data_IF_981307113282
#
_entry.id   IF_981307113282
#
_cell.length_a   1.000
_cell.length_b   1.000
_cell.length_c   1.000
_cell.angle_alpha   90.00
_cell.angle_beta   90.00
_cell.angle_gamma   90.00
#
_symmetry.space_group_name_H-M   'P 1'
#
loop_
_entity.id
_entity.type
_entity.pdbx_description
1 polymer ?
#
# COMPACT_ATOMS: atom_id res chain seq x y z
N UNK A 1 -35.71 15.81 9.02
CA UNK A 1 -35.15 14.38 9.84
C UNK A 1 -34.08 14.38 8.98
N UNK A 2 -32.59 14.48 9.02
CA UNK A 2 -31.52 13.90 8.34
C UNK A 2 -32.12 12.44 8.05
N UNK A 3 -31.81 11.56 6.82
CA UNK A 3 -31.51 10.68 6.41
C UNK A 3 -30.68 9.73 7.13
N UNK A 4 -30.64 8.69 7.92
CA UNK A 4 -30.10 7.99 8.29
C UNK A 4 -29.19 7.17 7.34
N UNK A 5 -27.73 7.41 7.76
CA UNK A 5 -26.54 6.79 6.98
C UNK A 5 -26.41 5.38 6.91
N UNK A 6 -26.75 4.84 7.64
CA UNK A 6 -26.99 3.45 7.74
C UNK A 6 -27.67 2.22 6.24
N UNK A 7 -28.25 3.00 5.42
CA UNK A 7 -29.33 2.78 4.69
C UNK A 7 -28.18 2.51 3.18
N UNK A 8 -27.20 3.17 2.98
CA UNK A 8 -26.66 3.09 1.97
C UNK A 8 -25.63 2.27 1.13
N UNK A 9 -25.46 1.06 2.25
CA UNK A 9 -24.44 -0.38 1.98
C UNK A 9 -25.36 -1.24 1.14
N UNK A 10 -25.34 -1.40 -0.34
CA UNK A 10 -25.98 -2.77 -0.88
C UNK A 10 -25.41 -3.77 -0.36
N UNK A 11 -26.52 -4.85 -0.04
CA UNK A 11 -25.39 -6.00 0.26
C UNK A 11 -24.55 -6.63 -1.21
N UNK A 12 -24.68 -6.24 -2.38
CA UNK A 12 -23.84 -6.29 -2.72
C UNK A 12 -22.30 -5.60 -2.78
N UNK A 13 -22.71 -4.08 -2.33
CA UNK A 13 -21.30 -3.74 -2.12
C UNK A 13 -20.55 -4.46 -1.01
N UNK A 14 -21.04 -5.17 -0.15
CA UNK A 14 -20.69 -5.47 0.99
C UNK A 14 -19.72 -7.07 0.87
N UNK A 15 -20.36 -7.85 0.03
CA UNK A 15 -20.17 -9.01 -0.88
C UNK A 15 -18.43 -8.83 -1.34
N UNK A 16 -18.72 -7.66 -2.33
CA UNK A 16 -17.24 -7.26 -2.67
C UNK A 16 -16.33 -6.79 -1.82
N UNK A 17 -16.33 -6.11 -0.79
CA UNK A 17 -15.50 -5.62 0.34
C UNK A 17 -15.11 -6.75 1.36
N UNK A 18 -15.71 -7.81 0.64
CA UNK A 18 -15.07 -8.95 1.29
C UNK A 18 -13.85 -10.09 0.70
N UNK A 19 -14.33 -9.70 -0.88
CA UNK A 19 -13.29 -10.32 -1.64
C UNK A 19 -12.14 -9.53 -1.84
N UNK A 20 -12.00 -8.18 -1.33
CA UNK A 20 -10.86 -7.52 -1.38
C UNK A 20 -9.17 -7.66 -1.50
N UNK A 21 -8.31 -8.18 -2.48
CA UNK A 21 -7.52 -8.39 -1.86
C UNK A 21 -6.85 -7.94 -1.03
N UNK A 22 -6.32 -8.76 0.10
CA UNK A 22 -5.48 -8.48 1.25
C UNK A 22 -4.17 -8.63 1.00
N UNK A 23 -2.94 -7.54 1.96
CA UNK A 23 -2.13 -7.73 1.62
C UNK A 23 -1.02 -8.78 1.75
N UNK A 24 -2.07 -10.30 2.71
CA UNK A 24 -1.59 -11.42 2.42
C UNK A 24 -1.43 -12.40 1.21
N UNK A 25 -2.43 -11.56 0.54
CA UNK A 25 -2.23 -12.46 -1.20
C UNK A 25 -1.09 -11.80 -1.98
N UNK A 26 0.31 -11.18 -1.50
CA UNK A 26 1.00 -10.54 -2.03
C UNK A 26 2.04 -11.26 -2.04
N UNK A 27 2.53 -11.48 -3.40
CA UNK A 27 3.88 -12.85 -2.95
C UNK A 27 5.18 -12.25 -2.78
N UNK A 28 5.85 -13.04 -1.61
CA UNK A 28 6.87 -12.67 -0.97
C UNK A 28 7.87 -11.86 -1.68
N UNK A 29 8.38 -10.92 -1.06
CA UNK A 29 9.26 -10.26 -2.13
C UNK A 29 10.63 -10.69 -1.87
N UNK A 30 11.52 -10.75 -2.19
CA UNK A 30 13.20 -10.64 -2.01
C UNK A 30 13.85 -9.15 -2.69
N UNK A 31 14.52 -9.25 -1.25
CA UNK A 31 15.07 -7.41 -1.99
C UNK A 31 16.30 -7.39 -2.71
N UNK A 32 16.98 -6.32 -3.42
CA UNK A 32 18.41 -7.08 -4.06
C UNK A 32 19.57 -7.27 -3.46
N UNK A 33 19.84 -8.37 -3.83
CA UNK A 33 21.35 -8.65 -3.38
C UNK A 33 22.49 -7.86 -3.99
N UNK A 34 22.02 -6.68 -4.47
CA UNK A 34 23.63 -5.80 -5.16
C UNK A 34 23.60 -4.98 -3.69
N UNK A 35 22.34 -4.82 -2.99
CA UNK A 35 22.21 -3.44 -2.31
C UNK A 35 22.10 -3.82 -0.35
N UNK A 36 21.29 -4.97 -0.66
CA UNK A 36 20.79 -5.71 0.60
C UNK A 36 21.62 -6.88 0.64
N UNK A 37 22.48 -7.05 1.11
CA UNK A 37 22.89 -8.42 1.64
C UNK A 37 22.76 -9.35 2.36
N UNK A 38 21.74 -8.76 3.72
CA UNK A 38 20.88 -9.85 4.65
C UNK A 38 19.64 -10.78 4.27
N UNK A 39 19.97 -11.52 4.08
CA UNK A 39 18.79 -12.09 4.22
C UNK A 39 17.37 -11.87 5.08
N UNK A 40 16.56 -11.65 4.19
CA UNK A 40 14.84 -11.41 5.03
C UNK A 40 14.25 -12.78 5.48
N UNK A 41 13.27 -13.00 6.32
CA UNK A 41 12.93 -13.92 7.01
C UNK A 41 11.58 -13.72 6.44
N UNK A 42 10.46 -14.34 6.34
CA UNK A 42 9.22 -14.91 5.32
C UNK A 42 8.22 -13.57 5.88
N UNK A 43 8.09 -13.09 7.00
CA UNK A 43 7.41 -12.37 7.37
C UNK A 43 8.36 -10.69 7.30
N UNK A 44 9.24 -10.78 7.12
CA UNK A 44 9.96 -9.46 6.58
C UNK A 44 9.89 -9.22 4.81
N UNK A 45 9.88 -10.47 4.10
CA UNK A 45 9.77 -10.55 2.75
C UNK A 45 8.39 -9.81 2.33
N UNK A 46 6.65 -10.91 3.81
CA UNK A 46 5.71 -10.00 3.32
C UNK A 46 5.58 -8.86 3.55
N UNK A 47 6.05 -8.26 4.69
CA UNK A 47 5.84 -6.66 4.75
C UNK A 47 6.94 -5.82 3.80
N UNK A 48 7.74 -6.06 3.13
CA UNK A 48 7.99 -5.84 1.76
C UNK A 48 7.60 -5.60 0.98
N UNK A 49 6.86 -7.05 0.55
CA UNK A 49 6.05 -6.88 -0.45
C UNK A 49 4.76 -6.26 -0.51
N UNK A 50 3.89 -5.84 0.70
CA UNK A 50 3.28 -5.21 0.72
C UNK A 50 3.62 -3.48 0.93
N UNK A 51 4.79 -3.06 1.44
CA UNK A 51 5.33 -1.90 1.23
C UNK A 51 5.26 -1.24 0.03
N UNK A 52 6.04 -2.21 -1.06
CA UNK A 52 6.30 -1.82 -2.54
C UNK A 52 4.75 -2.20 -3.24
N UNK A 53 4.01 -2.81 -3.17
CA UNK A 53 2.59 -2.33 -3.37
C UNK A 53 2.11 -1.55 -3.78
N UNK A 54 2.41 -0.93 -2.56
CA UNK A 54 1.36 0.79 -1.77
C UNK A 54 2.42 1.94 -2.43
N UNK A 55 3.84 2.10 -2.91
CA UNK A 55 4.56 2.61 -3.43
C UNK A 55 4.39 2.78 -5.25
N UNK A 56 3.88 1.77 -5.30
CA UNK A 56 3.72 1.87 -7.32
C UNK A 56 2.35 2.37 -7.38
N UNK A 57 2.26 3.40 -8.03
CA UNK A 57 0.95 3.74 -8.41
C UNK A 57 -0.28 2.62 -9.58
N UNK A 58 0.05 1.48 -9.70
CA UNK A 58 -0.39 0.60 -10.37
C UNK A 58 -0.99 -0.45 -9.26
N UNK A 59 -0.03 -0.41 -8.34
CA UNK A 59 -0.01 -1.66 -7.32
C UNK A 59 -1.53 -2.46 -6.66
N UNK A 60 -1.61 -3.49 -6.52
CA UNK A 60 -3.34 -4.29 -5.93
C UNK A 60 -3.62 -3.44 -5.24
N UNK A 61 -3.13 -2.71 -4.49
CA UNK A 61 -3.75 -1.97 -3.20
C UNK A 61 -4.78 -0.59 -3.68
N UNK A 62 -3.55 0.23 -4.53
CA UNK A 62 -4.37 1.14 -5.20
C UNK A 62 -5.83 0.90 -6.19
N UNK A 63 -5.93 -0.42 -6.50
CA UNK A 63 -7.37 -1.02 -7.28
C UNK A 63 -8.27 -1.65 -6.14
N UNK A 64 -7.49 -1.73 -4.86
CA UNK A 64 -8.91 -2.37 -4.23
C UNK A 64 -10.03 -1.86 -4.32
N UNK A 65 -10.50 -0.70 -3.94
CA UNK A 65 -11.62 0.12 -3.70
C UNK A 65 -12.56 0.53 -5.13
N UNK A 66 -12.07 0.08 -6.37
CA UNK A 66 -12.31 0.42 -7.63
C UNK A 66 -12.64 -1.16 -8.39
N UNK A 67 -13.57 -1.32 -9.20
CA UNK A 67 -14.44 -2.20 -10.34
C UNK A 67 -13.71 -1.67 -11.26
N UNK A 68 -12.92 -2.07 -12.17
CA UNK A 68 -12.32 -2.06 -13.42
C UNK A 68 -13.26 -2.12 -14.46
N UNK A 69 -13.98 -2.01 -15.25
CA UNK A 69 -15.06 -2.14 -15.97
C UNK A 69 -14.39 -3.20 -17.40
N UNK A 70 -15.11 -4.30 -17.88
CA UNK A 70 -14.22 -4.72 -18.92
C UNK A 70 -14.07 -3.66 -20.15
N UNK A 71 -13.24 -4.10 -20.94
CA UNK A 71 -12.04 -2.81 -22.20
C UNK A 71 -13.74 -3.17 -23.28
N UNK A 72 -13.93 -1.84 -23.38
CA UNK A 72 -15.24 -1.34 -24.30
C UNK A 72 -16.28 -1.07 -23.83
N UNK A 73 -16.40 -0.28 -22.29
CA UNK A 73 -17.62 0.24 -21.57
C UNK A 73 -16.93 1.85 -21.41
N UNK A 74 -18.30 2.37 -21.14
CA UNK A 74 -17.88 4.24 -21.76
C UNK A 74 -17.75 4.57 -20.38
N UNK A 75 -17.64 3.75 -19.21
CA UNK A 75 -16.61 4.29 -17.84
C UNK A 75 -15.97 3.37 -17.58
N UNK A 76 -14.97 3.41 -17.07
CA UNK A 76 -13.25 2.88 -17.29
C UNK A 76 -13.59 2.38 -15.66
N UNK A 77 -13.76 3.21 -14.39
CA UNK A 77 -13.85 2.39 -12.98
C UNK A 77 -14.88 3.10 -12.03
N UNK A 78 -15.35 2.39 -11.41
CA UNK A 78 -16.65 2.85 -10.00
C UNK A 78 -15.96 2.49 -8.92
N UNK A 79 -16.24 3.72 -7.57
CA UNK A 79 -15.69 2.93 -6.63
C UNK A 79 -16.49 2.16 -6.30
N UNK A 80 -16.01 1.02 -5.06
CA UNK A 80 -17.16 -0.22 -4.43
C UNK A 80 -18.25 0.88 -3.47
N UNK A 81 -17.58 1.57 -2.51
CA UNK A 81 -18.87 2.40 -1.55
C UNK A 81 -19.33 3.56 -1.89
N UNK A 82 -18.73 3.98 -2.75
CA UNK A 82 -19.62 5.44 -3.42
C UNK A 82 -20.15 5.75 -4.65
N UNK A 83 -20.06 4.97 -5.21
CA UNK A 83 -20.95 4.58 -6.83
C UNK A 83 -20.14 5.38 -7.54
N UNK A 84 -19.14 6.28 -7.34
CA UNK A 84 -18.58 7.07 -7.74
C UNK A 84 -18.21 6.38 -8.94
N UNK A 85 -17.74 7.07 -10.17
CA UNK A 85 -17.84 7.02 -11.58
C UNK A 85 -16.84 7.56 -12.36
N UNK A 86 -15.52 6.86 -13.19
CA UNK A 86 -14.36 7.77 -13.32
C UNK A 86 -14.40 7.08 -14.72
N UNK A 87 -13.63 7.90 -15.77
CA UNK A 87 -13.39 7.76 -17.29
C UNK A 87 -12.21 7.19 -17.73
N UNK A 88 -11.64 7.49 -16.60
CA UNK A 88 -10.10 6.53 -16.70
C UNK A 88 -9.42 6.43 -15.25
N UNK A 89 -9.06 5.66 -15.02
CA UNK A 89 -8.38 4.90 -13.98
C UNK A 89 -6.91 6.08 -13.47
N UNK A 90 -6.59 6.01 -14.68
CA UNK A 90 -5.06 6.92 -14.94
C UNK A 90 -5.59 8.26 -14.44
N UNK A 91 -6.62 8.57 -14.02
CA UNK A 91 -6.70 10.13 -13.34
C UNK A 91 -6.82 10.24 -11.96
N UNK A 92 -7.26 9.01 -11.75
CA UNK A 92 -7.37 8.63 -10.04
C UNK A 92 -5.61 8.42 -9.60
N UNK A 93 -4.76 7.24 -10.65
CA UNK A 93 -3.86 7.26 -9.71
C UNK A 93 -2.54 8.52 -9.23
N UNK A 94 -2.90 9.32 -10.13
CA UNK A 94 -1.94 10.81 -10.05
C UNK A 94 -2.41 11.71 -8.60
N UNK A 95 -3.67 11.09 -8.05
CA UNK A 95 -4.26 11.88 -6.84
C UNK A 95 -4.43 10.50 -5.80
N UNK A 96 -3.61 9.75 -5.72
CA UNK A 96 -4.19 8.40 -4.65
C UNK A 96 -2.75 8.73 -4.05
N UNK A 97 -2.73 9.02 -2.23
CA UNK A 97 -1.44 9.07 -1.85
C UNK A 97 -0.70 7.65 -2.02
N UNK A 98 0.68 7.44 -2.34
CA UNK A 98 1.52 6.44 -2.08
C UNK A 98 1.98 6.12 -0.75
N UNK A 99 2.39 5.06 -0.42
CA UNK A 99 2.32 4.69 1.02
C UNK A 99 1.78 4.12 1.49
N UNK A 100 1.82 3.19 2.92
CA UNK A 100 1.52 2.60 3.63
C UNK A 100 1.19 2.43 5.01
N UNK A 101 0.69 1.96 6.31
CA UNK A 101 0.84 1.67 7.42
C UNK A 101 1.11 0.20 7.67
N UNK A 102 2.68 0.17 8.55
CA UNK A 102 2.99 -1.16 8.58
C UNK A 102 2.71 -1.04 10.24
N UNK A 103 1.52 -1.63 10.71
CA UNK A 103 1.18 -1.66 12.16
C UNK A 103 1.57 -2.97 12.67
N UNK A 104 2.58 -3.29 12.51
CA UNK A 104 3.36 -4.61 12.97
C UNK A 104 3.51 -4.62 14.27
N UNK A 105 3.38 -5.37 15.36
CA UNK A 105 3.74 -5.58 16.58
C UNK A 105 5.38 -4.95 17.04
N UNK A 106 5.95 -4.41 18.32
CA UNK A 106 7.23 -3.70 18.23
C UNK A 106 7.87 -5.40 18.18
N UNK A 107 9.35 -5.28 18.07
CA UNK A 107 10.27 -6.29 17.69
C UNK A 107 10.04 -7.28 16.63
N UNK A 108 8.73 -7.13 15.61
CA UNK A 108 8.78 -7.63 14.24
C UNK A 108 9.85 -6.50 13.24
N UNK A 109 10.90 -6.40 13.38
CA UNK A 109 11.71 -5.82 12.43
C UNK A 109 10.92 -4.63 11.40
N UNK A 110 10.62 -3.79 11.84
CA UNK A 110 9.75 -2.68 11.18
C UNK A 110 10.59 -2.28 10.14
N UNK A 111 12.07 -1.68 11.06
CA UNK A 111 13.15 -0.83 10.59
C UNK A 111 13.84 -1.61 8.87
N UNK A 112 14.04 -2.69 9.55
CA UNK A 112 14.51 -3.82 8.38
C UNK A 112 13.74 -3.94 7.04
N UNK A 113 12.85 -3.88 7.24
CA UNK A 113 11.47 -3.75 6.23
C UNK A 113 11.75 -2.73 5.36
N UNK A 114 11.79 -1.75 6.32
CA UNK A 114 12.10 0.06 5.81
C UNK A 114 13.18 0.32 4.88
N UNK A 115 14.64 -0.51 5.20
CA UNK A 115 15.28 -0.41 5.05
C UNK A 115 15.89 -1.16 3.31
N UNK A 116 15.16 -2.42 3.72
CA UNK A 116 14.85 -3.00 1.95
C UNK A 116 14.15 -2.54 1.55
N UNK A 117 12.93 -1.81 1.95
CA UNK A 117 12.34 -1.20 0.99
C UNK A 117 12.97 -0.14 0.32
N UNK A 118 13.76 0.56 0.69
CA UNK A 118 14.74 1.96 0.08
C UNK A 118 15.88 1.32 -0.49
N UNK A 119 16.45 0.36 -0.22
CA UNK A 119 17.19 -0.86 -0.86
C UNK A 119 16.59 -1.24 -2.33
N UNK A 120 15.68 -2.03 -2.32
CA UNK A 120 14.75 -2.01 -3.49
C UNK A 120 14.23 -0.88 -4.01
N UNK A 121 13.80 -0.02 -3.90
CA UNK A 121 13.69 1.52 -4.90
C UNK A 121 14.94 1.82 -5.34
N UNK A 122 16.11 2.11 -4.68
CA UNK A 122 17.73 2.31 -4.92
C UNK A 122 17.85 1.75 -6.11
N UNK A 123 17.66 0.52 -6.14
CA UNK A 123 17.67 -0.77 -7.41
C UNK A 123 16.94 -0.40 -8.52
N UNK A 124 15.55 -0.26 -8.33
CA UNK A 124 14.63 0.43 -9.53
C UNK A 124 15.59 1.56 -10.20
N UNK A 125 15.88 2.41 -9.54
CA UNK A 125 16.06 3.93 -10.40
C UNK A 125 17.73 3.89 -10.94
N UNK A 126 18.19 2.56 -10.61
CA UNK A 126 19.43 2.38 -11.27
C UNK A 126 19.22 1.73 -12.80
N UNK A 127 18.21 0.78 -12.48
CA UNK A 127 18.46 -0.25 -13.39
C UNK A 127 17.09 0.64 -14.60
N UNK A 128 16.23 1.65 -14.21
CA UNK A 128 15.37 1.85 -14.97
C UNK A 128 15.57 3.31 -14.57
N UNK A 129 16.30 4.01 -15.20
CA UNK A 129 16.78 5.77 -14.82
C UNK A 129 15.42 7.05 -15.29
N UNK A 130 14.46 6.09 -16.50
CA UNK A 130 13.53 6.71 -16.96
C UNK A 130 12.30 6.97 -16.89
N UNK A 131 12.13 6.17 -15.42
CA UNK A 131 11.33 6.20 -14.07
C UNK A 131 10.99 7.50 -13.62
N UNK A 132 10.64 8.28 -13.95
CA UNK A 132 10.97 10.20 -13.61
C UNK A 132 9.89 10.21 -11.92
N UNK A 133 11.35 10.44 -11.05
CA UNK A 133 11.05 10.73 -9.33
C UNK A 133 10.05 11.69 -9.59
N UNK A 134 8.57 11.50 -8.74
CA UNK A 134 7.95 13.08 -8.24
C UNK A 134 7.62 12.38 -6.31
N UNK A 135 7.62 10.90 -6.36
CA UNK A 135 6.69 10.66 -4.97
C UNK A 135 7.98 9.56 -4.20
N UNK A 136 8.56 9.18 -4.62
CA UNK A 136 9.71 8.01 -3.12
C UNK A 136 10.05 9.16 -2.58
N UNK A 137 9.13 9.78 -1.64
CA UNK A 137 10.08 10.48 -0.48
C UNK A 137 9.45 9.74 0.55
N UNK A 138 10.56 8.50 0.96
CA UNK A 138 10.51 7.65 2.59
C UNK A 138 10.78 7.89 3.82
N UNK A 139 9.34 9.27 4.15
CA UNK A 139 9.73 9.76 5.28
C UNK A 139 9.45 8.75 6.38
N UNK A 140 10.30 8.16 6.81
CA UNK A 140 10.42 7.39 8.45
C UNK A 140 9.80 8.40 9.52
N UNK A 141 8.52 8.60 9.84
CA UNK A 141 8.10 9.47 11.26
C UNK A 141 8.39 7.71 11.86
N UNK A 142 9.24 7.80 12.64
CA UNK A 142 9.22 6.58 14.08
C UNK A 142 9.17 7.32 14.84
N UNK A 143 7.59 7.34 15.53
CA UNK A 143 7.08 8.08 17.22
C UNK A 143 7.64 6.92 17.89
N UNK A 144 8.40 6.82 18.48
CA UNK A 144 8.85 6.66 19.73
C UNK A 144 8.07 7.36 20.87
N UNK A 145 7.28 6.82 21.21
CA UNK A 145 6.56 7.01 22.92
C UNK A 145 7.27 6.30 23.58
N UNK A 146 7.92 6.55 24.46
CA UNK A 146 8.59 6.59 25.58
C UNK A 146 7.95 6.27 26.54
N UNK A 147 7.16 5.53 27.44
CA UNK A 147 6.83 5.31 28.72
C UNK A 147 7.72 6.10 29.81
N UNK A 148 7.57 6.87 30.44
CA UNK A 148 8.25 7.46 31.43
C UNK A 148 9.06 6.42 32.32
N UNK A 149 10.07 6.16 32.25
CA UNK A 149 10.70 4.75 33.47
C UNK A 149 11.00 5.52 34.40
N UNK A 150 9.96 5.64 35.84
CA UNK A 150 10.41 6.30 37.35
C UNK A 150 11.90 5.86 37.35
N UNK A 151 12.63 6.71 37.88
CA UNK A 151 13.98 6.83 38.35
C UNK A 151 13.89 6.30 39.79
N UNK A 152 14.45 5.23 39.77
CA UNK A 152 14.74 4.42 41.05
C UNK A 152 15.83 5.05 41.82
N UNK A 153 15.57 5.96 42.97
CA UNK A 153 16.74 6.74 43.75
C UNK A 153 16.45 5.79 44.89
#
# INVERSE_FOLDING_TARGET
>A
MPPSYSALFSLASKQKLIQLPSASDLRMMTPPHSIIQTPLVPLQKSGLAFLWDQEIPNGKSAHNLWDTSPPGSTFDSRHIITDKVVRSFESLLTNTPLGGLLANDMGLDKAIQAIALIGTSKERLITNPQCSTSQIVVSLEVYFTYPNRPQLS
#
